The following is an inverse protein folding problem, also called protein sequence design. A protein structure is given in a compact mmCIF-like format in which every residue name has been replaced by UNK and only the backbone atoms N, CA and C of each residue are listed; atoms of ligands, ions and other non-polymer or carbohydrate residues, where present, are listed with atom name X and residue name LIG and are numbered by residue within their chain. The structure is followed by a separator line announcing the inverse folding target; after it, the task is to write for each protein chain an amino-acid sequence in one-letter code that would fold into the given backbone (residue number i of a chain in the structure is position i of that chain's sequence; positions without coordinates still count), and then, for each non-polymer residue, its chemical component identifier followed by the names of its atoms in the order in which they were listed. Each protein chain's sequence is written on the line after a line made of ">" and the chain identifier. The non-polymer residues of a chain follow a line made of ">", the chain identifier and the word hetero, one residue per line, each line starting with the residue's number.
data_IF_546703042615
#
_entry.id   IF_546703042615
#
_cell.length_a   1.000
_cell.length_b   1.000
_cell.length_c   1.000
_cell.angle_alpha   90.00
_cell.angle_beta   90.00
_cell.angle_gamma   90.00
#
_symmetry.space_group_name_H-M   'P 1'
#
loop_
_entity.id
_entity.type
_entity.pdbx_description
1 polymer ?
#
# COMPACT_ATOMS: atom_id res chain seq x y z
N UNK A 1 -21.63 19.23 36.04
CA UNK A 1 -20.82 18.42 35.08
C UNK A 1 -19.91 19.32 34.76
N UNK A 2 -18.72 19.03 35.33
CA UNK A 2 -17.63 20.14 35.41
C UNK A 2 -17.07 20.63 34.08
N UNK A 3 -17.24 22.05 33.57
CA UNK A 3 -17.06 22.49 31.99
C UNK A 3 -15.80 22.62 31.77
N UNK A 4 -14.20 22.10 33.07
CA UNK A 4 -13.14 21.72 32.98
C UNK A 4 -13.17 20.30 31.88
N UNK A 5 -14.08 18.91 32.38
CA UNK A 5 -13.82 17.96 31.85
C UNK A 5 -14.49 17.63 30.25
N UNK A 6 -15.50 18.65 30.37
CA UNK A 6 -15.64 18.97 28.65
C UNK A 6 -14.73 19.61 27.84
N UNK A 7 -13.76 20.36 28.25
CA UNK A 7 -12.40 20.56 27.79
C UNK A 7 -11.74 19.50 27.53
N UNK A 8 -11.26 18.94 28.86
CA UNK A 8 -10.28 18.06 28.66
C UNK A 8 -10.36 17.04 27.90
N UNK A 9 -11.59 16.54 27.57
CA UNK A 9 -12.16 15.29 26.64
C UNK A 9 -11.84 15.93 25.43
N UNK A 10 -12.57 17.22 25.12
CA UNK A 10 -12.41 17.86 23.65
C UNK A 10 -11.06 17.81 23.01
N UNK A 11 -10.33 18.40 23.91
CA UNK A 11 -8.72 18.35 24.03
C UNK A 11 -7.80 16.86 23.77
N UNK A 12 -8.30 16.19 24.45
CA UNK A 12 -8.16 14.46 23.92
C UNK A 12 -8.27 14.16 22.71
N UNK A 13 -9.89 14.96 22.51
CA UNK A 13 -10.59 14.12 21.28
C UNK A 13 -9.43 14.47 20.08
N UNK A 14 -9.35 16.19 20.02
CA UNK A 14 -8.54 16.83 18.67
C UNK A 14 -6.86 16.26 18.91
N UNK A 15 -6.83 16.02 20.06
CA UNK A 15 -4.96 15.03 20.05
C UNK A 15 -5.08 14.18 19.35
N UNK A 16 -6.03 13.07 19.29
CA UNK A 16 -6.19 11.71 19.27
C UNK A 16 -6.45 11.77 17.40
N UNK A 17 -7.13 12.53 17.20
CA UNK A 17 -7.47 12.84 15.65
C UNK A 17 -6.42 13.26 14.73
N UNK A 18 -6.12 14.32 15.22
CA UNK A 18 -4.60 14.60 15.18
C UNK A 18 -3.09 13.83 14.66
N UNK A 19 -2.93 12.86 15.58
CA UNK A 19 -2.34 11.37 15.67
C UNK A 19 -2.56 10.66 14.74
N UNK A 20 -3.78 10.34 14.23
CA UNK A 20 -4.32 9.38 13.32
C UNK A 20 -4.08 10.43 11.90
N UNK A 21 -4.52 11.53 11.76
CA UNK A 21 -4.33 11.91 10.29
C UNK A 21 -2.70 12.03 9.76
N UNK A 22 -1.53 12.30 10.98
CA UNK A 22 -0.65 11.49 10.88
C UNK A 22 0.22 10.97 9.66
N UNK A 23 -0.62 9.91 9.73
CA UNK A 23 -0.58 8.10 9.37
C UNK A 23 -1.36 8.38 7.58
N UNK A 24 -1.59 9.32 7.25
CA UNK A 24 -1.57 9.60 6.19
C UNK A 24 -0.96 8.68 5.27
N UNK A 25 -1.62 7.76 4.60
CA UNK A 25 -1.33 6.59 3.10
C UNK A 25 0.19 7.42 2.75
N UNK A 26 1.57 7.46 3.58
CA UNK A 26 2.45 7.31 2.64
C UNK A 26 2.05 6.92 0.89
N UNK A 27 2.41 7.13 0.40
CA UNK A 27 2.16 6.70 -0.96
C UNK A 27 2.81 5.63 -0.87
N UNK A 28 1.99 4.47 -0.94
CA UNK A 28 2.17 2.88 -0.87
C UNK A 28 3.56 2.36 -1.24
N UNK A 29 4.63 2.13 -0.89
CA UNK A 29 5.90 2.56 -1.22
C UNK A 29 5.81 0.69 -2.04
N UNK A 30 6.18 1.18 -3.85
CA UNK A 30 6.15 0.20 -4.52
C UNK A 30 6.09 -1.48 -4.49
N UNK A 31 5.71 -2.38 -4.10
CA UNK A 31 5.75 -3.91 -3.64
C UNK A 31 7.03 -4.15 -4.20
N UNK A 32 8.09 -4.44 -3.92
CA UNK A 32 9.32 -5.34 -4.68
C UNK A 32 8.89 -5.80 -6.09
N UNK A 33 7.47 -6.70 -5.92
CA UNK A 33 7.38 -7.19 -7.70
C UNK A 33 6.79 -6.17 -8.40
N UNK A 34 6.14 -5.13 -8.08
CA UNK A 34 5.49 -4.08 -8.85
C UNK A 34 7.16 -3.30 -9.23
N UNK A 35 8.18 -3.02 -8.67
CA UNK A 35 8.99 -2.31 -8.47
C UNK A 35 10.28 -2.75 -9.64
N UNK A 36 10.32 -4.25 -9.07
CA UNK A 36 10.99 -4.95 -9.90
C UNK A 36 10.10 -5.26 -11.99
N UNK A 37 9.12 -5.54 -11.78
CA UNK A 37 8.43 -5.67 -12.99
C UNK A 37 8.99 -5.20 -14.21
N UNK A 38 9.11 -6.20 -14.87
CA UNK A 38 9.30 -5.60 -16.62
C UNK A 38 8.86 -6.94 -17.39
N UNK A 39 8.27 -5.63 -18.12
CA UNK A 39 7.85 -7.04 -19.62
C UNK A 39 7.87 -6.33 -20.78
N UNK A 40 8.67 -7.31 -21.39
CA UNK A 40 8.95 -7.17 -22.75
C UNK A 40 7.61 -7.81 -23.97
N UNK A 41 7.76 -7.21 -25.25
CA UNK A 41 6.71 -7.31 -26.40
C UNK A 41 7.60 -8.16 -27.46
N UNK A 42 7.16 -9.23 -28.16
CA UNK A 42 7.46 -9.29 -29.73
C UNK A 42 7.06 -8.40 -30.59
N UNK A 43 6.19 -8.12 -30.18
CA UNK A 43 4.90 -7.19 -31.25
C UNK A 43 4.30 -8.13 -32.12
N UNK A 44 4.73 -9.01 -31.81
CA UNK A 44 3.57 -10.37 -33.10
C UNK A 44 2.95 -11.18 -32.01
N UNK A 45 3.13 -11.83 -30.72
CA UNK A 45 2.26 -12.49 -30.18
C UNK A 45 2.54 -12.90 -28.99
N UNK A 46 3.50 -12.55 -28.31
CA UNK A 46 4.18 -12.89 -26.79
C UNK A 46 4.53 -11.56 -25.98
N UNK A 47 3.61 -11.77 -24.97
CA UNK A 47 4.79 -11.28 -24.00
C UNK A 47 5.44 -11.60 -22.95
N UNK A 48 6.69 -11.14 -22.36
CA UNK A 48 7.37 -11.86 -21.54
C UNK A 48 7.31 -11.22 -20.54
N UNK A 49 7.35 -11.74 -18.93
CA UNK A 49 7.61 -10.42 -18.03
C UNK A 49 8.64 -11.34 -16.96
N UNK A 50 9.07 -10.50 -16.31
CA UNK A 50 10.02 -10.66 -14.86
C UNK A 50 9.33 -10.04 -14.18
N UNK A 51 9.72 -10.29 -12.75
CA UNK A 51 9.26 -9.65 -11.38
C UNK A 51 10.06 -10.78 -10.85
N UNK A 52 10.49 -9.59 -9.15
CA UNK A 52 11.02 -10.38 -8.56
C UNK A 52 10.01 -10.50 -6.72
N UNK A 53 10.05 -11.81 -6.09
CA UNK A 53 9.39 -11.05 -4.47
C UNK A 53 10.52 -11.34 -3.78
N UNK A 54 10.08 -10.67 -2.17
CA UNK A 54 10.58 -10.95 -1.37
C UNK A 54 11.21 -12.27 -0.42
N UNK A 55 12.20 -12.90 -0.20
CA UNK A 55 11.87 -14.27 0.04
C UNK A 55 11.68 -14.56 1.28
N UNK A 56 11.86 -13.04 2.27
CA UNK A 56 11.11 -13.33 3.78
C UNK A 56 9.35 -13.40 3.61
N UNK A 57 9.14 -13.15 2.11
CA UNK A 57 7.00 -12.60 1.50
C UNK A 57 6.63 -14.28 1.30
N UNK A 58 7.53 -14.86 0.41
CA UNK A 58 7.63 -15.76 -0.16
C UNK A 58 7.10 -17.31 0.85
N UNK A 59 7.60 -17.14 1.95
CA UNK A 59 7.18 -18.02 3.38
C UNK A 59 5.61 -17.64 4.42
N UNK A 60 5.12 -16.97 3.48
CA UNK A 60 4.19 -16.71 4.61
C UNK A 60 2.96 -16.27 2.99
N UNK A 61 3.31 -15.25 1.98
CA UNK A 61 2.54 -14.86 1.17
C UNK A 61 2.85 -15.87 -0.74
N UNK A 62 1.82 -16.04 -1.32
CA UNK A 62 2.26 -16.06 -3.01
C UNK A 62 1.83 -14.94 -3.42
N UNK A 63 2.41 -14.27 -4.19
CA UNK A 63 1.96 -13.29 -5.41
C UNK A 63 1.40 -13.95 -6.90
N UNK A 64 0.90 -13.60 -7.58
CA UNK A 64 0.10 -14.02 -8.72
C UNK A 64 0.19 -12.41 -9.57
N UNK A 65 0.88 -12.72 -10.92
CA UNK A 65 0.96 -11.58 -11.90
C UNK A 65 -0.13 -11.45 -12.73
N UNK A 66 -1.11 -10.79 -12.71
CA UNK A 66 -2.86 -10.59 -13.27
C UNK A 66 -2.38 -9.14 -14.36
N UNK A 67 -2.19 -9.84 -15.97
CA UNK A 67 -2.93 -8.90 -17.21
C UNK A 67 -4.43 -8.71 -17.24
N UNK A 68 -4.34 -7.52 -17.17
CA UNK A 68 -5.78 -7.17 -17.93
C UNK A 68 -5.65 -6.60 -19.18
N UNK A 69 -6.56 -6.64 -19.57
CA UNK A 69 -6.95 -6.79 -21.19
C UNK A 69 -7.83 -5.66 -20.76
N UNK A 70 -7.76 -3.93 -21.31
CA UNK A 70 -8.76 -3.27 -22.23
C UNK A 70 -9.95 -3.62 -22.96
N UNK A 71 -10.79 -3.36 -22.68
CA UNK A 71 -11.78 -3.87 -23.46
C UNK A 71 -12.25 -2.67 -24.52
#
# INVERSE_FOLDING_TARGET
>A
MNQQMALTWGLLYMALVALCWGHGVTEAQETVPLQTLQCYNDYTSRIICSWADMEDAQGLLNMTLYRKLEK
#
